data_IF_516248613749
#
_entry.id   IF_516248613749
#
_cell.length_a   1.000
_cell.length_b   1.000
_cell.length_c   1.000
_cell.angle_alpha   90.00
_cell.angle_beta   90.00
_cell.angle_gamma   90.00
#
_symmetry.space_group_name_H-M   'P 1'
#
loop_
_entity.id
_entity.type
_entity.pdbx_description
1 polymer ?
#
# COMPACT_ATOMS: atom_id res chain seq x y z
N UNK A 1 7.51 -3.99 9.22
CA UNK A 1 6.03 -3.66 8.73
C UNK A 1 6.50 -3.17 6.81
N UNK A 2 7.37 -2.96 6.37
CA UNK A 2 7.55 -2.79 5.08
C UNK A 2 8.45 -3.71 4.64
N UNK A 3 8.98 -4.53 5.19
CA UNK A 3 9.78 -5.63 4.57
C UNK A 3 9.37 -7.19 5.14
N UNK A 4 8.34 -7.00 5.66
CA UNK A 4 7.20 -7.86 5.41
C UNK A 4 6.92 -9.15 4.16
N UNK A 5 7.39 -10.45 3.61
CA UNK A 5 6.85 -10.81 2.67
C UNK A 5 5.60 -10.54 2.26
N UNK A 6 4.79 -10.78 0.88
CA UNK A 6 3.69 -10.12 0.34
C UNK A 6 2.82 -11.46 0.66
N UNK A 7 2.79 -12.56 0.56
CA UNK A 7 2.13 -13.57 1.58
C UNK A 7 1.47 -13.50 2.72
N UNK A 8 2.29 -13.02 3.51
CA UNK A 8 1.78 -12.41 5.31
C UNK A 8 1.57 -11.14 4.74
N UNK A 9 1.50 -10.29 4.25
CA UNK A 9 0.61 -8.96 4.15
C UNK A 9 -0.69 -9.30 3.63
N UNK A 10 -0.76 -10.91 2.54
CA UNK A 10 -2.54 -11.03 2.32
C UNK A 10 -3.20 -11.51 3.51
N UNK A 11 -2.39 -12.67 4.15
CA UNK A 11 -2.90 -13.00 5.34
C UNK A 11 -2.94 -12.36 6.44
N UNK A 12 -2.36 -11.31 6.49
CA UNK A 12 -3.03 -10.07 7.65
C UNK A 12 -4.66 -9.89 7.04
N UNK A 13 -4.37 -9.17 5.88
CA UNK A 13 -5.29 -8.45 5.59
C UNK A 13 -6.79 -9.41 5.72
N UNK A 14 -6.56 -10.49 5.11
CA UNK A 14 -7.54 -11.72 5.30
C UNK A 14 -8.18 -11.54 6.55
N UNK A 15 -8.06 -12.04 7.94
CA UNK A 15 -8.45 -11.64 9.42
C UNK A 15 -9.39 -10.18 9.14
N UNK A 16 -10.77 -11.44 9.71
CA UNK A 16 -12.72 -10.83 9.65
C UNK A 16 -12.49 -9.01 9.52
N UNK A 17 -11.75 -8.74 10.66
CA UNK A 17 -12.06 -7.38 10.93
C UNK A 17 -11.27 -6.23 9.59
N UNK A 18 -9.68 -6.70 9.15
CA UNK A 18 -9.07 -5.85 8.57
C UNK A 18 -10.03 -6.40 6.75
N UNK A 19 -10.41 -7.64 6.40
CA UNK A 19 -10.95 -8.09 4.93
C UNK A 19 -12.00 -7.12 5.03
N UNK A 20 -13.08 -7.04 5.87
CA UNK A 20 -14.22 -5.96 5.80
C UNK A 20 -13.87 -4.51 5.54
N UNK A 21 -12.35 -3.96 6.14
CA UNK A 21 -12.06 -2.31 5.66
C UNK A 21 -11.56 -2.16 4.16
N UNK A 22 -10.71 -3.43 3.81
CA UNK A 22 -10.45 -3.44 2.05
C UNK A 22 -11.76 -3.60 1.19
N UNK A 23 -12.45 -4.36 1.84
CA UNK A 23 -13.55 -4.73 0.77
C UNK A 23 -14.41 -3.40 0.50
N UNK A 24 -14.61 -2.92 1.65
CA UNK A 24 -15.79 -1.57 1.95
C UNK A 24 -15.40 -0.30 1.35
N UNK A 25 -13.63 -0.35 1.52
CA UNK A 25 -13.07 0.87 1.52
C UNK A 25 -13.44 1.08 -0.38
N UNK A 26 -13.83 2.61 -0.92
CA UNK A 26 -14.08 3.14 -1.73
C UNK A 26 -13.12 3.75 -2.95
N UNK A 27 -12.21 4.82 -1.69
CA UNK A 27 -11.56 5.58 -2.26
C UNK A 27 -10.12 5.39 -1.37
N UNK A 28 -9.36 5.72 -1.36
CA UNK A 28 -7.86 5.27 -0.27
C UNK A 28 -7.49 6.82 -1.24
N UNK A 29 -6.74 7.90 0.10
CA UNK A 29 -6.36 8.49 0.32
C UNK A 29 -5.13 8.38 0.81
N UNK A 30 -4.01 8.97 0.23
CA UNK A 30 -2.25 8.46 0.47
C UNK A 30 -1.75 10.29 0.92
N UNK A 31 -1.83 10.94 1.26
CA UNK A 31 -1.32 11.74 2.32
C UNK A 31 0.58 11.76 1.81
N UNK A 32 1.42 12.98 1.81
CA UNK A 32 2.73 12.65 1.62
C UNK A 32 3.48 11.51 0.72
N UNK A 33 2.90 11.49 0.20
CA UNK A 33 3.51 10.39 -1.38
C UNK A 33 4.80 9.92 -1.37
N UNK A 34 5.43 11.32 -1.40
CA UNK A 34 6.94 11.41 -1.67
C UNK A 34 7.44 10.59 -0.26
N UNK A 35 7.14 10.13 0.61
CA UNK A 35 7.32 9.65 1.83
C UNK A 35 7.49 7.92 1.98
N UNK A 36 6.88 7.83 0.64
CA UNK A 36 6.46 6.35 0.66
C UNK A 36 7.40 5.13 -0.71
N UNK A 37 7.88 4.29 -0.35
CA UNK A 37 8.66 3.47 -1.44
C UNK A 37 8.08 3.11 -2.03
N UNK A 38 8.58 2.97 -3.37
CA UNK A 38 7.93 2.47 -4.38
C UNK A 38 7.32 1.01 -4.91
N UNK A 39 8.31 0.22 -3.43
CA UNK A 39 8.36 -1.12 -3.60
C UNK A 39 7.07 -1.56 -2.41
N UNK A 40 6.89 -0.65 -1.36
CA UNK A 40 6.16 -0.67 -0.31
C UNK A 40 4.42 -0.86 -1.01
N UNK A 41 4.60 0.49 -2.15
CA UNK A 41 2.99 1.18 -2.97
C UNK A 41 2.69 -0.48 -3.55
N UNK A 42 4.09 -0.97 -4.32
CA UNK A 42 3.81 -1.59 -5.45
C UNK A 42 3.08 -3.44 -4.40
N UNK A 43 3.48 -3.03 -3.02
CA UNK A 43 3.27 -4.41 -2.10
C UNK A 43 1.73 -4.12 -2.21
N UNK A 44 1.43 -2.81 -1.23
CA UNK A 44 -0.02 -2.32 -1.40
C UNK A 44 -1.28 -2.83 -2.10
N UNK A 45 -0.92 -2.17 -3.50
CA UNK A 45 -1.30 -2.55 -4.65
C UNK A 45 -1.48 -4.01 -5.00
N UNK A 46 -0.65 -4.82 -4.29
CA UNK A 46 -1.03 -6.52 -5.03
C UNK A 46 -1.48 -7.15 -3.75
N UNK A 47 -2.04 -6.57 -2.76
CA UNK A 47 -2.69 -6.48 -1.55
C UNK A 47 -4.40 -6.31 -1.57
N UNK A 48 -4.24 -5.44 -2.22
CA UNK A 48 -5.39 -4.35 -2.34
C UNK A 48 -6.64 -5.36 -3.67
N UNK A 49 -5.61 -6.06 -4.71
CA UNK A 49 -6.43 -7.47 -5.74
C UNK A 49 -6.69 -8.55 -5.10
N UNK A 50 -5.39 -8.82 -4.62
CA UNK A 50 -5.66 -10.42 -3.76
C UNK A 50 -6.86 -10.18 -2.92
N UNK A 51 -6.80 -9.28 -1.90
CA UNK A 51 -7.96 -9.09 -1.02
C UNK A 51 -9.10 -9.01 -1.32
N UNK A 52 -9.08 -8.26 -2.70
CA UNK A 52 -11.20 -8.00 -2.89
C UNK A 52 -11.04 -8.67 -4.10
N UNK A 53 -10.29 -9.77 -4.91
CA UNK A 53 -10.19 -10.83 -5.58
C UNK A 53 -10.40 -9.65 -7.02
N UNK A 54 -9.82 -8.51 -7.67
CA UNK A 54 -10.65 -8.25 -8.53
C UNK A 54 -8.69 -7.38 -9.48
N UNK A 55 -9.13 -8.31 -10.79
CA UNK A 55 -8.13 -7.63 -11.68
C UNK A 55 -7.58 -6.13 -12.24
N UNK A 56 -8.72 -5.22 -11.77
CA UNK A 56 -8.72 -4.03 -11.24
C UNK A 56 -7.08 -3.14 -10.54
N UNK A 57 -6.56 -2.14 -11.10
CA UNK A 57 -5.56 -1.19 -10.18
C UNK A 57 -6.37 -1.48 -8.39
N UNK A 58 -5.25 -1.70 -7.73
CA UNK A 58 -5.76 -1.77 -5.88
C UNK A 58 -7.16 -2.13 -5.91
N UNK A 59 -7.08 -3.28 -6.66
CA UNK A 59 -8.98 -3.96 -7.00
C UNK A 59 -10.05 -3.13 -7.27
N UNK A 60 -9.70 -2.11 -7.60
CA UNK A 60 -11.30 -1.47 -8.43
C UNK A 60 -10.75 -0.19 -6.91
N UNK A 61 -10.02 0.21 -5.80
CA UNK A 61 -10.59 1.46 -4.95
C UNK A 61 -10.01 2.83 -5.88
N UNK A 62 -11.20 3.90 -5.85
CA UNK A 62 -10.47 4.64 -6.45
C UNK A 62 -9.05 5.79 -5.52
N UNK A 63 -7.88 5.47 -6.27
CA UNK A 63 -6.83 5.91 -5.32
C UNK A 63 -7.08 7.98 -5.70
N UNK A 64 -6.61 8.56 -4.68
CA UNK A 64 -6.28 9.95 -4.37
C UNK A 64 -5.13 10.24 -3.46
N UNK A 65 -3.96 10.75 -4.28
CA UNK A 65 -2.86 10.95 -3.42
C UNK A 65 -1.82 12.27 -3.53
N UNK A 66 -1.56 13.11 -2.53
CA UNK A 66 -0.77 14.43 -2.39
C UNK A 66 0.01 13.79 -2.16
N UNK A 67 1.31 15.16 -2.29
CA UNK A 67 2.66 15.05 -1.73
C UNK A 67 3.75 16.02 -2.52
N UNK A 68 4.60 16.36 -1.94
CA UNK A 68 5.73 17.02 -2.95
C UNK A 68 6.74 16.13 -2.70
N UNK A 69 7.57 15.69 -3.70
CA UNK A 69 8.68 15.32 -3.97
C UNK A 69 9.26 16.01 -3.90
N UNK A 70 9.79 17.34 -3.80
CA UNK A 70 10.87 18.15 -4.01
C UNK A 70 11.05 18.34 -1.89
N UNK A 71 9.94 18.12 -0.91
CA UNK A 71 10.08 18.41 0.56
C UNK A 71 11.48 17.42 1.17
N UNK A 72 10.83 16.27 1.49
CA UNK A 72 11.13 14.99 1.92
C UNK A 72 11.11 14.03 1.05
N UNK A 73 12.14 13.45 0.81
CA UNK A 73 12.47 11.78 0.26
C UNK A 73 11.79 10.52 1.38
N UNK A 74 11.77 9.59 0.86
CA UNK A 74 10.84 8.51 1.95
C UNK A 74 12.06 8.18 2.98
N UNK A 75 12.27 8.37 4.29
CA UNK A 75 12.72 7.85 5.26
C UNK A 75 13.28 6.03 4.91
N UNK A 76 14.17 6.16 3.88
CA UNK A 76 15.02 4.71 4.23
C UNK A 76 15.34 4.36 5.98
N UNK A 77 14.45 3.39 6.31
CA UNK A 77 14.76 2.62 7.29
C UNK A 77 16.38 1.41 7.11
N UNK A 78 17.39 2.58 7.38
CA UNK A 78 18.98 1.79 6.98
C UNK A 78 19.43 0.85 6.36
N UNK A 79 20.39 1.85 5.80
CA UNK A 79 21.82 1.02 4.81
C UNK A 79 21.21 0.57 3.42
N UNK A 80 20.94 2.00 2.57
CA UNK A 80 21.80 1.46 1.36
C UNK A 80 22.82 2.84 1.26
N UNK A 81 24.39 2.52 0.92
CA UNK A 81 25.24 3.22 0.73
C UNK A 81 25.18 3.57 -0.98
N UNK A 82 25.50 4.77 -1.31
CA UNK A 82 26.07 5.36 -2.43
C UNK A 82 26.42 3.91 -3.20
#
# INVERSE_FOLDING_TARGET
>A
PGSAPLNQCVELAQRPGVLQHWTSCQHLIIDEISMVEAQFFDKLESVARSVRRSTQPFGGIQLIVCGDFLQLPPVSKGKEKA
#
